data_IF_700007098438
#
_entry.id   IF_700007098438
#
_cell.length_a   1.000
_cell.length_b   1.000
_cell.length_c   1.000
_cell.angle_alpha   90.00
_cell.angle_beta   90.00
_cell.angle_gamma   90.00
#
_symmetry.space_group_name_H-M   'P 1'
#
loop_
_entity.id
_entity.type
_entity.pdbx_description
1 polymer ?
#
# COMPACT_ATOMS: atom_id res chain seq x y z
N UNK A 1 -30.35 39.45 -16.35
CA UNK A 1 -29.00 39.48 -17.18
C UNK A 1 -29.22 38.21 -17.38
N UNK A 2 -28.44 37.58 -18.95
CA UNK A 2 -28.49 36.74 -19.75
C UNK A 2 -26.38 36.60 -19.78
N UNK A 3 -25.47 35.87 -19.54
CA UNK A 3 -24.50 35.37 -20.36
C UNK A 3 -23.58 34.72 -19.45
N UNK A 4 -23.02 33.41 -19.92
CA UNK A 4 -22.99 32.86 -21.36
C UNK A 4 -22.27 31.49 -21.11
N UNK A 5 -22.36 30.58 -21.75
CA UNK A 5 -22.00 28.74 -21.48
C UNK A 5 -20.83 29.75 -22.64
N UNK A 6 -19.71 29.01 -22.02
CA UNK A 6 -18.46 28.97 -23.06
C UNK A 6 -17.84 27.55 -22.62
N UNK A 7 -18.57 26.05 -23.51
CA UNK A 7 -18.20 24.93 -23.79
C UNK A 7 -16.71 25.21 -24.37
N UNK A 8 -15.42 25.01 -23.55
CA UNK A 8 -14.28 24.84 -24.86
C UNK A 8 -13.86 23.23 -24.89
N UNK A 9 -14.60 22.67 -25.55
CA UNK A 9 -14.15 21.21 -26.26
C UNK A 9 -12.78 21.62 -27.34
N UNK A 10 -11.56 21.07 -26.53
CA UNK A 10 -10.32 20.69 -27.07
C UNK A 10 -10.33 19.38 -27.78
N UNK A 11 -10.71 18.82 -29.14
CA UNK A 11 -10.37 17.56 -29.79
C UNK A 11 -8.52 18.35 -29.88
N UNK A 12 -7.52 17.35 -29.65
CA UNK A 12 -6.48 17.19 -30.52
C UNK A 12 -6.71 15.61 -30.55
N UNK A 13 -6.34 15.76 -31.68
CA UNK A 13 -6.13 14.22 -32.70
C UNK A 13 -4.41 14.75 -32.93
N UNK A 14 -3.55 14.18 -33.01
CA UNK A 14 -2.79 13.20 -33.69
C UNK A 14 -1.57 12.20 -32.95
N UNK A 15 -1.54 10.96 -33.59
CA UNK A 15 -0.25 10.20 -33.66
C UNK A 15 0.88 9.75 -32.39
N UNK A 16 0.72 8.23 -32.37
CA UNK A 16 1.47 7.48 -31.80
C UNK A 16 3.08 7.44 -31.94
N UNK A 17 3.85 8.13 -31.08
CA UNK A 17 5.23 7.63 -30.83
C UNK A 17 4.61 6.77 -29.66
N UNK A 18 5.39 5.45 -29.75
CA UNK A 18 5.14 4.34 -28.55
C UNK A 18 6.19 4.93 -26.73
N UNK A 19 6.04 5.42 -26.85
CA UNK A 19 6.22 6.18 -25.24
C UNK A 19 5.29 5.39 -24.40
N UNK A 20 5.57 4.20 -24.01
CA UNK A 20 4.97 3.29 -22.72
C UNK A 20 4.67 4.55 -21.51
N UNK A 21 4.00 5.78 -21.60
CA UNK A 21 3.98 5.83 -20.46
C UNK A 21 3.64 4.94 -18.96
N UNK A 22 4.40 4.78 -18.52
CA UNK A 22 4.09 3.72 -17.20
C UNK A 22 2.43 4.07 -16.42
N UNK A 23 1.66 3.36 -16.46
CA UNK A 23 0.25 3.89 -16.09
C UNK A 23 0.88 3.94 -14.76
N UNK A 24 -0.02 5.45 -14.52
CA UNK A 24 -0.53 5.65 -13.31
C UNK A 24 -0.97 5.32 -12.81
N UNK A 25 -0.89 3.62 -12.47
CA UNK A 25 -2.00 2.96 -11.69
C UNK A 25 -1.88 3.53 -10.38
N UNK A 26 -2.94 4.60 -10.21
CA UNK A 26 -3.33 5.00 -9.25
C UNK A 26 -3.30 3.35 -8.15
N UNK A 27 -2.65 2.93 -7.67
CA UNK A 27 -2.97 1.96 -6.67
C UNK A 27 -3.65 2.04 -5.76
N UNK A 28 -5.22 2.43 -6.10
CA UNK A 28 -6.26 2.42 -5.53
C UNK A 28 -6.35 1.19 -3.93
N UNK A 29 -5.80 1.82 -3.21
CA UNK A 29 -5.92 0.87 -1.64
C UNK A 29 -7.24 0.33 -1.67
N UNK A 30 -7.46 -0.91 -2.53
CA UNK A 30 -9.02 -1.47 -2.43
C UNK A 30 -9.10 -1.72 -0.88
N UNK A 31 -9.90 -0.92 -0.12
CA UNK A 31 -10.50 -0.36 0.70
C UNK A 31 -10.04 -1.70 2.06
N UNK A 32 -8.51 -1.96 2.68
CA UNK A 32 -8.54 -3.25 2.86
C UNK A 32 -9.62 -3.54 3.42
N UNK A 33 -9.56 -4.94 3.44
CA UNK A 33 -11.00 -5.98 4.16
C UNK A 33 -10.23 -5.93 5.25
N UNK A 34 -11.02 -5.69 6.73
CA UNK A 34 -10.60 -5.54 8.14
C UNK A 34 -10.11 -7.13 8.28
N UNK A 35 -8.53 -6.99 9.06
CA UNK A 35 -7.57 -7.66 8.93
C UNK A 35 -6.63 -7.69 7.61
N UNK A 36 -6.11 -7.31 6.76
CA UNK A 36 -5.89 -7.41 5.93
C UNK A 36 -5.42 -6.04 5.62
N UNK A 37 -4.01 -5.58 6.14
CA UNK A 37 -2.97 -4.55 6.34
C UNK A 37 -2.50 -4.21 5.06
N UNK A 38 -2.73 -2.82 5.28
CA UNK A 38 -2.92 -1.85 3.81
C UNK A 38 -1.32 -2.53 2.59
N UNK A 39 -0.28 -2.84 3.58
CA UNK A 39 0.71 -3.36 2.61
C UNK A 39 0.45 -4.71 1.95
N UNK A 40 0.22 -5.15 2.06
CA UNK A 40 -0.23 -6.60 1.59
C UNK A 40 -0.81 -6.46 0.27
N UNK A 41 -1.33 -5.33 -0.10
CA UNK A 41 -1.60 -4.74 -1.34
C UNK A 41 -1.02 -4.10 -2.47
N UNK A 42 0.37 -4.24 -2.04
CA UNK A 42 1.65 -3.24 -2.62
C UNK A 42 2.83 -3.62 -3.18
N UNK A 43 2.79 -3.59 -4.74
CA UNK A 43 3.46 -3.64 -5.73
C UNK A 43 5.36 -3.29 -5.44
N UNK A 44 4.82 -2.87 -4.83
CA UNK A 44 7.30 -1.83 -4.49
C UNK A 44 7.62 -2.68 -3.87
N UNK A 45 8.88 -2.27 -4.38
CA UNK A 45 9.97 -3.40 -4.18
C UNK A 45 10.62 -2.81 -2.68
N UNK A 46 12.02 -3.87 -2.05
CA UNK A 46 11.89 -3.51 -0.87
C UNK A 46 12.10 -2.67 -0.49
N UNK A 47 13.24 -1.61 -1.70
CA UNK A 47 14.07 -0.41 -1.81
C UNK A 47 13.05 0.56 -1.56
N UNK A 48 12.14 0.29 -1.98
CA UNK A 48 10.81 1.24 -2.23
C UNK A 48 9.96 1.69 -1.07
N UNK A 49 9.43 0.48 0.04
CA UNK A 49 8.55 0.11 0.64
C UNK A 49 9.83 0.67 1.96
N UNK A 50 10.88 0.31 2.03
CA UNK A 50 11.69 0.67 3.35
C UNK A 50 11.98 2.24 3.20
N UNK A 51 12.32 2.69 2.13
CA UNK A 51 12.61 4.50 1.75
C UNK A 51 11.22 5.26 2.05
N UNK A 52 10.07 4.79 1.94
CA UNK A 52 8.77 4.99 2.20
C UNK A 52 8.50 4.98 3.88
N UNK A 53 9.11 3.82 4.47
CA UNK A 53 8.95 3.27 5.78
C UNK A 53 9.76 4.36 6.62
N UNK A 54 11.24 4.62 6.05
CA UNK A 54 11.90 6.08 6.90
C UNK A 54 11.34 7.11 6.72
N UNK A 55 10.47 7.60 5.47
CA UNK A 55 10.01 8.80 6.16
C UNK A 55 9.00 8.84 6.55
N UNK A 56 7.90 7.79 6.48
CA UNK A 56 6.87 7.98 7.34
C UNK A 56 6.34 7.37 8.29
N UNK A 57 7.33 6.40 8.94
CA UNK A 57 7.08 6.13 10.11
C UNK A 57 8.51 5.73 10.31
N UNK A 58 9.38 6.71 11.11
CA UNK A 58 10.89 6.49 11.21
C UNK A 58 10.73 5.85 12.73
N UNK A 59 9.58 5.79 13.08
CA UNK A 59 10.18 5.33 14.61
C UNK A 59 10.75 3.72 14.16
N UNK A 60 9.44 3.18 13.56
CA UNK A 60 9.34 1.81 12.73
C UNK A 60 10.74 1.14 11.93
N UNK A 61 10.94 2.33 11.21
CA UNK A 61 12.40 2.04 10.53
C UNK A 61 13.41 1.99 11.42
N UNK A 62 13.73 2.79 12.19
CA UNK A 62 14.52 2.51 13.22
C UNK A 62 14.94 1.04 14.04
N UNK A 63 13.39 0.50 14.44
CA UNK A 63 13.15 -0.94 15.35
C UNK A 63 13.34 -1.86 14.35
N UNK A 64 13.23 -1.71 12.95
CA UNK A 64 13.67 -2.62 11.89
C UNK A 64 14.60 -2.42 11.71
N UNK A 65 15.80 -1.68 11.89
CA UNK A 65 17.56 -1.80 11.67
C UNK A 65 18.07 -2.28 12.55
N UNK A 66 17.16 -2.68 13.62
CA UNK A 66 18.10 -3.19 14.99
C UNK A 66 17.43 -4.96 15.03
N UNK A 67 17.14 -4.61 13.67
CA UNK A 67 16.40 -6.17 14.07
C UNK A 67 16.67 -7.44 12.28
N UNK A 68 17.88 -7.51 12.15
CA UNK A 68 18.08 -8.34 10.70
C UNK A 68 17.19 -8.80 10.57
N UNK A 69 16.65 -10.04 11.00
CA UNK A 69 15.67 -10.83 10.62
C UNK A 69 14.49 -10.30 10.23
N UNK A 70 14.00 -8.95 10.63
CA UNK A 70 12.96 -8.45 10.41
C UNK A 70 12.92 -7.78 9.00
N UNK A 71 14.28 -7.28 8.90
CA UNK A 71 14.63 -6.80 7.54
C UNK A 71 14.60 -8.06 6.39
N UNK A 72 14.97 -8.53 6.67
CA UNK A 72 14.62 -10.07 5.95
C UNK A 72 13.34 -10.22 5.22
N UNK A 73 12.62 -10.45 6.67
CA UNK A 73 11.11 -10.69 6.09
C UNK A 73 10.48 -9.95 5.69
N UNK A 74 11.16 -8.30 5.76
CA UNK A 74 10.81 -7.50 4.63
C UNK A 74 11.07 -7.37 2.93
N UNK A 75 12.03 -8.17 2.75
CA UNK A 75 12.71 -8.41 1.54
C UNK A 75 11.73 -9.29 1.05
N UNK A 76 11.85 -10.46 1.86
CA UNK A 76 10.97 -12.12 1.15
C UNK A 76 9.25 -11.43 1.46
N UNK A 77 8.79 -10.33 1.75
CA UNK A 77 7.50 -9.95 1.85
C UNK A 77 7.68 -8.93 0.47
N UNK A 78 8.39 -8.29 0.31
CA UNK A 78 8.48 -7.30 -1.06
C UNK A 78 8.92 -8.42 -2.52
N UNK A 79 9.49 -9.18 -2.14
CA UNK A 79 9.23 -10.35 -3.30
C UNK A 79 8.75 -11.22 -3.14
N UNK A 80 7.51 -11.52 -2.75
CA UNK A 80 6.18 -11.95 -2.86
C UNK A 80 5.11 -11.58 -3.97
N UNK A 81 4.55 -11.90 -5.05
CA UNK A 81 3.47 -11.69 -5.88
C UNK A 81 2.16 -10.99 -4.56
N UNK A 82 1.55 -10.29 -5.12
CA UNK A 82 0.53 -9.87 -4.34
C UNK A 82 -0.77 -10.68 -4.74
N UNK A 83 -1.03 -11.25 -4.91
CA UNK A 83 -1.85 -12.48 -4.97
C UNK A 83 -1.37 -13.53 -4.21
N UNK A 84 -0.09 -13.88 -4.01
CA UNK A 84 0.80 -15.01 -3.08
C UNK A 84 0.43 -14.11 -1.93
N UNK A 85 0.37 -13.17 -1.32
CA UNK A 85 0.53 -12.66 -0.25
C UNK A 85 -0.95 -12.60 0.41
N UNK A 86 -1.98 -12.18 -0.81
CA UNK A 86 -2.91 -12.49 -0.49
C UNK A 86 -3.71 -13.67 -0.01
N UNK A 87 -3.20 -15.07 -0.79
CA UNK A 87 -3.48 -16.41 -0.89
C UNK A 87 -2.67 -16.57 1.09
N UNK A 88 -1.73 -16.59 1.03
CA UNK A 88 -1.14 -16.64 2.28
C UNK A 88 -1.41 -16.65 3.91
N UNK A 89 -2.10 -14.91 3.26
CA UNK A 89 -3.23 -14.09 4.62
C UNK A 89 -4.37 -15.52 4.87
N UNK A 90 -4.77 -15.67 3.50
CA UNK A 90 -5.80 -16.42 3.93
C UNK A 90 -6.17 -17.79 4.83
N UNK A 91 -4.77 -18.28 4.04
CA UNK A 91 -4.38 -19.79 4.31
C UNK A 91 -4.19 -19.53 6.05
N UNK A 92 -3.52 -18.88 6.34
CA UNK A 92 -2.99 -18.32 7.74
C UNK A 92 -4.51 -17.85 8.28
N UNK A 93 -5.28 -17.09 8.27
CA UNK A 93 -6.59 -16.90 9.00
C UNK A 93 -7.34 -17.84 8.65
N UNK A 94 -7.37 -18.80 8.15
CA UNK A 94 -8.43 -19.84 7.74
C UNK A 94 -7.69 -21.11 8.78
N UNK A 95 -6.51 -21.58 8.85
CA UNK A 95 -5.80 -22.32 9.86
C UNK A 95 -5.93 -21.52 11.61
N UNK A 96 -5.98 -20.41 11.22
CA UNK A 96 -6.49 -19.21 13.05
C UNK A 96 -7.34 -19.01 13.16
N UNK A 97 -8.81 -19.16 13.01
CA UNK A 97 -10.22 -18.22 12.74
C UNK A 97 -9.83 -17.56 13.80
N UNK A 98 -9.55 -17.69 14.63
CA UNK A 98 -9.55 -17.05 16.03
C UNK A 98 -8.29 -15.54 16.00
N UNK A 99 -7.40 -15.69 14.84
CA UNK A 99 -6.61 -14.68 14.61
C UNK A 99 -7.27 -12.96 13.90
N UNK A 100 -8.76 -13.40 13.36
CA UNK A 100 -9.01 -12.39 12.76
C UNK A 100 -9.77 -11.65 13.86
N UNK A 101 -10.51 -12.33 14.44
CA UNK A 101 -11.13 -11.20 15.68
C UNK A 101 -10.21 -10.19 16.52
N UNK A 102 -9.00 -11.38 16.72
CA UNK A 102 -7.87 -10.37 17.77
C UNK A 102 -7.25 -9.04 16.82
N UNK A 103 -6.90 -9.71 15.74
CA UNK A 103 -6.52 -8.37 14.57
C UNK A 103 -7.37 -7.28 14.43
N UNK A 104 -8.56 -6.88 14.16
CA UNK A 104 -9.63 -6.39 14.38
C UNK A 104 -9.92 -5.51 15.52
N UNK A 105 -10.14 -6.21 16.77
CA UNK A 105 -9.86 -5.92 18.07
C UNK A 105 -8.39 -4.68 18.27
N UNK A 106 -7.55 -5.18 18.20
CA UNK A 106 -6.28 -4.51 17.92
C UNK A 106 -6.10 -3.08 17.22
N UNK A 107 -6.32 -2.95 15.78
CA UNK A 107 -6.91 -2.56 15.10
C UNK A 107 -8.00 -1.42 15.40
N UNK A 108 -9.07 -1.87 15.87
CA UNK A 108 -9.78 -0.65 16.71
C UNK A 108 -9.24 0.34 17.68
N UNK A 109 -8.52 -0.33 18.51
CA UNK A 109 -7.76 0.68 19.48
C UNK A 109 -7.42 1.97 18.79
N UNK A 110 -7.20 3.22 19.68
CA UNK A 110 -6.71 4.73 18.90
C UNK A 110 -5.35 4.44 18.58
N UNK A 111 -4.25 3.87 19.10
CA UNK A 111 -2.74 3.30 18.87
C UNK A 111 -2.69 2.31 17.46
N UNK A 112 -3.96 1.13 17.57
CA UNK A 112 -4.25 0.40 16.35
C UNK A 112 -4.56 1.44 14.89
N UNK A 113 -5.38 2.42 15.26
CA UNK A 113 -5.89 2.85 14.08
C UNK A 113 -4.88 4.04 13.46
N UNK A 114 -3.64 4.69 14.51
CA UNK A 114 -2.89 5.07 13.84
C UNK A 114 -1.79 4.12 13.59
N UNK A 115 -1.43 3.50 13.66
CA UNK A 115 -0.63 2.53 12.78
C UNK A 115 -0.79 1.80 11.72
N UNK A 116 -2.15 1.73 11.64
CA UNK A 116 -3.01 0.80 10.18
C UNK A 116 -2.84 2.66 9.20
N UNK A 117 -3.02 3.72 10.05
CA UNK A 117 -2.79 4.99 8.96
C UNK A 117 -1.07 5.43 8.59
N UNK A 118 -0.50 5.03 9.33
CA UNK A 118 1.39 4.99 9.06
C UNK A 118 1.52 4.02 7.85
N UNK A 119 1.00 2.78 8.28
CA UNK A 119 1.20 1.84 6.83
C UNK A 119 0.18 1.93 6.16
N UNK A 120 -1.23 2.67 5.71
CA UNK A 120 -1.77 3.34 4.64
C UNK A 120 -0.99 3.96 3.59
N UNK A 121 -0.14 5.31 5.07
CA UNK A 121 0.38 6.30 3.90
C UNK A 121 1.66 5.44 3.21
N UNK A 122 2.51 4.51 3.90
CA UNK A 122 3.48 3.94 3.53
C UNK A 122 3.02 3.15 2.35
N UNK A 123 1.81 2.50 2.14
CA UNK A 123 1.36 1.79 0.92
C UNK A 123 1.00 2.83 -0.14
N UNK A 124 0.67 3.91 0.17
CA UNK A 124 -0.14 4.97 -1.13
C UNK A 124 1.35 5.61 -1.43
N UNK A 125 2.84 6.08 -0.67
CA UNK A 125 3.71 6.75 -1.20
C UNK A 125 5.16 6.07 -1.61
N UNK A 126 4.72 4.40 -1.18
CA UNK A 126 5.94 3.48 -1.46
C UNK A 126 6.48 3.83 -3.28
N UNK A 127 5.88 4.24 -3.89
CA UNK A 127 5.62 4.44 -5.27
C UNK A 127 6.73 5.90 -5.81
N UNK A 128 7.03 6.48 -4.88
CA UNK A 128 7.19 8.06 -4.84
C UNK A 128 9.01 7.82 -4.99
N UNK A 129 8.92 6.85 -4.07
CA UNK A 129 10.84 6.12 -3.74
C UNK A 129 11.23 5.09 -4.93
#
# INVERSE_FOLDING_TARGET
MVSRFVTRTLAVTAVAAAVAAPLLASAGVASAQPGNGPLIHTTCSYDQLYAAIRTEAPRAATALDERPAAQQKLRDFAAMPVEQRQQELSRLLAENPQWQAKIDEKWATPEGQEKVQRMARVAETCHDY
#
